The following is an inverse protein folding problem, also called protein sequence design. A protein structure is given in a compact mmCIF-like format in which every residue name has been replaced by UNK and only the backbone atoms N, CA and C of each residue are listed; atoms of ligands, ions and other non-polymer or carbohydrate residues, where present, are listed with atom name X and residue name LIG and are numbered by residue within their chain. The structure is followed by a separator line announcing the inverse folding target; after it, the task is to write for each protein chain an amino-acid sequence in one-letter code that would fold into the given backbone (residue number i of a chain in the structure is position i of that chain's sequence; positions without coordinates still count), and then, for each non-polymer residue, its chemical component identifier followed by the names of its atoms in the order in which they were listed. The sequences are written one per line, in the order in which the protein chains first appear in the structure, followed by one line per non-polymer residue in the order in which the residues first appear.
data_IF_061492964584
#
_entry.id   IF_061492964584
#
_cell.length_a   1.000
_cell.length_b   1.000
_cell.length_c   1.000
_cell.angle_alpha   90.00
_cell.angle_beta   90.00
_cell.angle_gamma   90.00
#
_symmetry.space_group_name_H-M   'P 1'
#
loop_
_entity.id
_entity.type
_entity.pdbx_description
1 polymer ?
#
# COMPACT_ATOMS: atom_id res chain seq x y z
N UNK A 1 14.28 9.92 -0.57
CA UNK A 1 13.31 11.15 0.13
C UNK A 1 14.27 11.88 1.79
N UNK A 2 13.57 12.69 1.93
CA UNK A 2 14.12 13.68 2.91
C UNK A 2 12.95 13.92 4.03
N UNK A 3 13.01 14.11 5.45
CA UNK A 3 12.45 14.65 6.54
C UNK A 3 11.25 15.51 5.74
N UNK A 4 10.01 15.53 5.64
CA UNK A 4 9.07 16.42 5.62
C UNK A 4 8.20 16.17 4.09
N UNK A 5 8.84 15.43 2.96
CA UNK A 5 8.48 14.73 1.88
C UNK A 5 7.02 13.73 2.41
N UNK A 6 5.73 14.21 1.35
CA UNK A 6 4.94 13.37 1.78
C UNK A 6 4.83 11.73 0.97
N UNK A 7 4.60 11.15 1.82
CA UNK A 7 4.03 9.97 1.33
C UNK A 7 2.56 9.89 0.51
N UNK A 8 2.67 9.10 -0.70
CA UNK A 8 1.19 8.93 -1.56
C UNK A 8 1.46 7.74 -2.50
N UNK A 9 0.09 7.07 -1.97
CA UNK A 9 -0.51 5.67 -3.47
C UNK A 9 -1.34 5.62 -4.26
N UNK A 10 -0.66 5.29 -5.58
CA UNK A 10 -2.32 5.39 -6.85
C UNK A 10 -3.29 4.38 -6.00
N UNK A 11 -4.29 4.64 -6.55
CA UNK A 11 -5.29 3.74 -6.87
C UNK A 11 -6.11 3.66 -5.22
N UNK A 12 -6.46 1.87 -5.21
CA UNK A 12 -6.55 1.38 -3.37
C UNK A 12 -6.22 -0.29 -3.31
N UNK A 13 -5.71 0.01 -1.99
CA UNK A 13 -4.79 -1.19 -1.57
C UNK A 13 -5.62 -2.46 -1.01
N UNK A 14 -5.14 -3.66 -0.59
CA UNK A 14 -6.22 -4.71 -0.23
C UNK A 14 -6.72 -5.40 -0.77
N UNK A 15 -6.84 -4.94 -2.57
CA UNK A 15 -8.21 -5.89 -2.92
C UNK A 15 -7.08 -7.30 -3.68
N UNK A 16 -6.08 -7.38 -3.43
CA UNK A 16 -5.43 -8.66 -3.65
C UNK A 16 -4.84 -9.22 -2.87
N UNK A 17 -4.89 -8.92 -1.98
CA UNK A 17 -5.02 -9.50 -0.23
C UNK A 17 -6.33 -10.13 -0.02
N UNK A 18 -7.36 -9.63 -0.25
CA UNK A 18 -8.64 -10.20 -0.16
C UNK A 18 -8.90 -11.05 -1.35
N UNK A 19 -8.34 -11.20 -2.23
CA UNK A 19 -8.66 -11.94 -3.41
C UNK A 19 -8.31 -13.20 -3.32
N UNK A 20 -6.83 -13.04 -2.64
CA UNK A 20 -6.04 -14.40 -2.39
C UNK A 20 -6.68 -15.07 -1.47
N UNK A 21 -7.29 -14.26 -0.24
CA UNK A 21 -7.45 -14.84 0.55
C UNK A 21 -8.91 -15.44 0.29
N UNK A 22 -10.26 -14.82 -0.26
CA UNK A 22 -11.20 -15.46 -1.10
C UNK A 22 -11.24 -16.68 -1.33
N UNK A 23 -9.86 -16.62 -2.48
CA UNK A 23 -9.62 -17.99 -3.27
C UNK A 23 -9.14 -18.75 -2.41
N UNK A 24 -8.30 -18.85 -1.35
CA UNK A 24 -7.39 -19.84 -0.98
C UNK A 24 -8.12 -20.31 0.29
N UNK A 25 -9.05 -19.98 1.18
CA UNK A 25 -10.22 -20.04 2.30
C UNK A 25 -11.62 -20.55 1.77
N UNK A 26 -11.81 -20.19 0.42
CA UNK A 26 -13.23 -20.88 -0.36
C UNK A 26 -14.16 -19.86 0.36
N UNK A 27 -14.15 -19.08 0.56
CA UNK A 27 -15.21 -17.65 0.67
C UNK A 27 -15.92 -17.04 0.23
N UNK A 28 -16.92 -17.45 0.30
CA UNK A 28 -18.18 -16.41 -1.22
C UNK A 28 -18.91 -14.91 -0.04
N UNK A 29 -18.88 -14.41 -1.69
CA UNK A 29 -19.30 -12.93 -1.41
C UNK A 29 -20.68 -13.52 -2.74
N UNK A 30 -21.19 -11.72 -2.87
CA UNK A 30 -21.80 -11.90 -4.02
C UNK A 30 -20.75 -11.84 -5.41
N UNK A 31 -21.89 -11.57 -6.60
CA UNK A 31 -20.79 -12.01 -7.72
C UNK A 31 -20.17 -10.48 -8.02
N UNK A 32 -20.51 -9.15 -7.74
CA UNK A 32 -19.53 -8.63 -7.94
C UNK A 32 -18.37 -8.31 -7.00
N UNK A 33 -18.21 -8.38 -5.75
CA UNK A 33 -17.39 -8.38 -4.86
C UNK A 33 -16.29 -10.15 -5.36
N UNK A 34 -17.02 -10.54 -5.63
CA UNK A 34 -16.03 -12.50 -5.96
C UNK A 34 -15.31 -12.04 -6.90
N UNK A 35 -16.01 -10.82 -7.58
CA UNK A 35 -15.34 -10.65 -9.76
C UNK A 35 -14.31 -9.85 -9.26
N UNK A 36 -14.43 -8.94 -8.47
CA UNK A 36 -13.97 -7.96 -8.17
C UNK A 36 -12.65 -7.97 -7.38
N UNK A 37 -12.75 -8.87 -6.52
CA UNK A 37 -11.52 -9.24 -5.91
C UNK A 37 -10.63 -10.35 -6.30
N UNK A 38 -11.21 -11.42 -7.21
CA UNK A 38 -10.48 -12.20 -7.68
C UNK A 38 -9.87 -11.17 -9.18
N UNK A 39 -10.40 -10.45 -9.32
CA UNK A 39 -9.75 -9.39 -10.34
C UNK A 39 -8.36 -8.91 -10.01
N UNK A 40 -8.40 -8.65 -9.39
CA UNK A 40 -7.37 -7.58 -8.44
C UNK A 40 -6.11 -8.43 -8.40
N UNK A 41 -6.67 -9.62 -7.66
CA UNK A 41 -5.46 -10.71 -7.53
C UNK A 41 -5.00 -11.05 -8.49
N UNK A 42 -5.54 -11.48 -9.43
CA UNK A 42 -5.55 -12.58 -10.77
C UNK A 42 -4.79 -11.74 -12.07
N UNK A 43 -5.22 -10.50 -11.92
CA UNK A 43 -5.10 -9.69 -13.31
C UNK A 43 -4.49 -8.38 -12.93
N UNK A 44 -3.53 -7.89 -12.00
CA UNK A 44 -3.19 -6.40 -11.25
C UNK A 44 -3.23 -5.78 -13.01
N UNK A 45 -2.72 -4.39 -12.48
CA UNK A 45 -2.98 -3.36 -13.74
C UNK A 45 -1.59 -2.61 -13.47
N UNK A 46 -0.48 -3.07 -14.21
CA UNK A 46 0.69 -2.53 -14.32
C UNK A 46 0.72 -0.73 -14.37
N UNK A 47 0.83 -0.03 -13.45
CA UNK A 47 1.10 1.57 -13.46
C UNK A 47 2.12 2.19 -14.36
N UNK A 48 2.49 1.72 -15.66
CA UNK A 48 3.44 2.38 -16.59
C UNK A 48 3.29 3.25 -17.10
N UNK A 49 1.90 3.86 -16.93
CA UNK A 49 1.47 5.70 -17.33
C UNK A 49 2.03 5.75 -16.53
N UNK A 50 1.10 6.02 -15.04
CA UNK A 50 1.23 7.12 -14.02
C UNK A 50 2.64 6.93 -13.55
N UNK A 51 3.58 5.70 -13.41
CA UNK A 51 4.95 5.95 -13.57
C UNK A 51 5.98 6.88 -14.20
N UNK A 52 5.67 6.50 -15.11
CA UNK A 52 6.37 7.75 -16.59
C UNK A 52 5.60 9.46 -16.22
N UNK A 53 4.65 9.29 -15.73
CA UNK A 53 3.92 10.75 -15.43
C UNK A 53 4.33 11.38 -14.14
N UNK A 54 4.69 10.05 -13.36
CA UNK A 54 5.15 10.77 -11.38
C UNK A 54 7.27 11.06 -12.21
N UNK A 55 7.96 10.65 -13.20
CA UNK A 55 8.68 10.59 -12.88
C UNK A 55 9.21 12.19 -13.91
N UNK A 56 8.73 12.28 -14.98
CA UNK A 56 8.07 13.79 -15.69
C UNK A 56 8.03 14.71 -14.57
N UNK A 57 7.25 14.38 -13.62
CA UNK A 57 7.02 15.85 -12.87
C UNK A 57 8.09 15.42 -11.61
N UNK A 58 8.88 15.12 -11.60
CA UNK A 58 10.40 15.23 -10.61
C UNK A 58 9.82 14.26 -9.92
N UNK A 59 9.51 13.09 -9.35
CA UNK A 59 9.62 12.58 -8.35
C UNK A 59 10.40 11.32 -8.47
N UNK A 60 11.71 10.92 -7.47
CA UNK A 60 12.66 10.20 -7.49
C UNK A 60 12.42 8.95 -6.63
N UNK A 61 12.11 8.88 -5.64
CA UNK A 61 11.78 7.98 -4.98
C UNK A 61 10.28 7.18 -4.93
N UNK A 62 10.60 5.78 -5.62
CA UNK A 62 8.73 5.32 -5.90
C UNK A 62 9.08 3.69 -5.95
N UNK A 63 8.14 3.15 -5.55
CA UNK A 63 8.55 1.66 -5.98
C UNK A 63 7.07 1.26 -5.96
N UNK A 64 6.88 -0.08 -6.64
CA UNK A 64 5.43 -0.78 -6.71
C UNK A 64 4.67 -1.57 -5.60
N UNK A 65 3.81 -1.60 -4.88
CA UNK A 65 3.37 -2.11 -3.92
C UNK A 65 3.25 -3.61 -4.19
N UNK A 66 4.50 -4.98 -3.97
CA UNK A 66 4.66 -5.71 -4.06
C UNK A 66 4.35 -6.69 -2.95
N UNK A 67 4.97 -6.77 -2.17
CA UNK A 67 4.67 -7.36 -0.58
C UNK A 67 4.51 -6.64 0.33
N UNK A 68 3.58 -5.44 0.17
CA UNK A 68 2.58 -4.76 1.00
C UNK A 68 2.88 -3.20 1.18
N UNK A 69 2.43 -2.61 1.54
CA UNK A 69 2.30 -1.04 1.89
C UNK A 69 3.45 -0.71 2.70
N UNK A 70 3.31 -1.41 4.17
CA UNK A 70 4.43 -1.12 4.94
C UNK A 70 5.51 -1.63 4.65
N UNK A 71 5.71 -2.78 4.39
CA UNK A 71 7.64 -2.90 3.85
C UNK A 71 7.90 -2.51 2.64
N UNK A 72 7.00 -2.17 1.69
CA UNK A 72 7.66 -1.48 0.56
C UNK A 72 8.12 -0.09 0.93
N UNK A 73 7.25 0.85 1.87
CA UNK A 73 7.37 1.77 2.04
C UNK A 73 8.76 1.92 3.29
N UNK A 74 8.76 0.67 3.94
CA UNK A 74 10.15 0.63 4.32
C UNK A 74 11.34 0.35 3.63
N UNK A 75 11.07 -0.53 2.56
CA UNK A 75 12.58 -0.71 1.72
C UNK A 75 12.85 1.18 1.56
N UNK A 76 12.16 2.19 0.95
CA UNK A 76 12.31 2.97 0.59
C UNK A 76 13.01 3.84 2.19
N UNK A 77 12.31 3.98 2.72
CA UNK A 77 12.52 4.20 4.19
C UNK A 77 14.32 4.25 4.40
N UNK A 78 14.72 3.16 4.61
CA UNK A 78 16.18 2.04 4.64
C UNK A 78 16.79 2.46 3.72
N UNK A 79 16.64 2.62 2.70
CA UNK A 79 17.40 3.21 1.25
C UNK A 79 17.81 4.67 1.53
N UNK A 80 16.95 5.45 2.34
CA UNK A 80 16.93 6.82 2.25
C UNK A 80 17.45 7.37 3.86
N UNK A 81 18.09 6.56 4.97
CA UNK A 81 18.11 6.51 6.07
C UNK A 81 17.19 7.44 7.12
N UNK A 82 15.91 7.16 6.53
CA UNK A 82 14.89 8.48 7.50
C UNK A 82 13.33 7.40 7.88
N UNK A 83 12.38 7.86 8.54
CA UNK A 83 11.10 6.92 8.98
C UNK A 83 10.25 7.47 8.15
N UNK A 84 8.99 6.95 8.12
CA UNK A 84 7.84 7.12 7.92
C UNK A 84 6.74 7.05 8.79
N UNK A 85 5.62 7.83 8.48
CA UNK A 85 4.48 7.72 8.89
C UNK A 85 3.39 7.86 8.39
N UNK A 86 2.69 6.56 8.20
CA UNK A 86 0.99 6.35 7.58
C UNK A 86 0.10 6.80 8.61
N UNK A 87 -0.91 7.32 7.68
CA UNK A 87 -2.17 7.56 8.80
C UNK A 87 -3.30 6.11 8.03
N UNK A 88 -3.88 5.37 8.93
CA UNK A 88 -4.66 4.60 8.76
C UNK A 88 -5.70 5.04 7.62
N UNK A 89 -6.51 5.85 8.31
CA UNK A 89 -7.58 6.80 8.01
C UNK A 89 -7.45 7.55 6.45
N UNK A 90 -6.63 7.55 6.19
CA UNK A 90 -5.97 8.43 4.97
C UNK A 90 -5.87 6.82 4.00
N UNK A 91 -5.58 5.78 4.35
CA UNK A 91 -5.08 4.86 3.11
C UNK A 91 -6.22 4.48 2.40
N UNK A 92 -6.03 4.27 0.81
CA UNK A 92 -7.58 4.07 0.13
C UNK A 92 -7.43 2.84 0.11
N UNK A 93 -9.18 2.05 0.45
CA UNK A 93 -9.41 0.81 0.20
C UNK A 93 -10.89 0.94 -0.52
N UNK A 94 -10.90 -0.44 -1.23
CA UNK A 94 -11.99 -0.16 -1.94
C UNK A 94 -13.24 -0.75 -1.23
N UNK A 95 -14.12 -0.47 -1.76
CA UNK A 95 -15.75 -0.70 -1.23
C UNK A 95 -16.20 -2.37 -1.00
N UNK A 96 -15.54 -3.06 -2.05
CA UNK A 96 -15.81 -4.08 -2.13
C UNK A 96 -14.76 -4.94 -1.01
N UNK A 97 -14.02 -4.44 -1.04
CA UNK A 97 -12.93 -5.30 -0.11
C UNK A 97 -13.14 -4.98 1.53
N UNK A 98 -13.86 -3.36 1.78
CA UNK A 98 -14.76 -3.21 2.94
C UNK A 98 -16.05 -3.91 3.38
N UNK A 99 -16.83 -4.49 1.94
CA UNK A 99 -17.48 -4.88 2.62
C UNK A 99 -17.50 -6.50 2.72
N UNK A 100 -16.72 -6.70 2.21
CA UNK A 100 -16.08 -8.20 2.05
C UNK A 100 -15.01 -8.92 3.30
N UNK A 101 -14.54 -7.89 4.39
CA UNK A 101 -13.67 -7.91 5.06
C UNK A 101 -14.25 -6.98 6.09
N UNK A 102 -15.44 -6.05 6.65
CA UNK A 102 -15.05 -5.23 7.31
C UNK A 102 -14.38 -4.93 8.81
N UNK A 103 -14.03 -6.04 9.47
CA UNK A 103 -13.05 -5.93 10.38
C UNK A 103 -11.68 -5.87 10.26
N UNK A 104 -11.41 -6.55 8.63
CA UNK A 104 -9.98 -6.96 8.55
C UNK A 104 -9.34 -6.01 7.35
N UNK A 105 -10.22 -5.23 6.47
CA UNK A 105 -9.89 -4.65 5.08
C UNK A 105 -8.45 -3.67 5.56
N UNK A 106 -8.33 -2.76 6.80
CA UNK A 106 -7.37 -2.08 7.24
C UNK A 106 -6.17 -3.03 7.15
N UNK A 107 -6.16 -3.90 7.72
CA UNK A 107 -4.88 -5.20 8.27
C UNK A 107 -4.32 -5.44 6.32
N UNK A 108 -5.16 -5.45 5.83
CA UNK A 108 -5.00 -6.41 4.37
C UNK A 108 -4.67 -5.30 3.16
N UNK A 109 -5.29 -3.66 3.67
CA UNK A 109 -4.77 -2.69 2.65
C UNK A 109 -3.37 -2.22 3.42
N UNK A 110 -2.87 -2.56 4.57
CA UNK A 110 -1.60 -2.30 5.07
C UNK A 110 -0.52 -3.14 4.98
N UNK A 111 -0.84 -4.84 4.76
CA UNK A 111 0.17 -5.79 4.47
C UNK A 111 -0.19 -6.62 3.84
N UNK A 112 -0.94 -6.26 2.70
CA UNK A 112 -1.11 -7.32 1.98
C UNK A 112 -0.61 -7.13 0.36
N UNK A 113 0.53 -7.62 0.14
CA UNK A 113 0.77 -7.45 -1.02
C UNK A 113 0.08 -8.24 -2.40
N UNK A 114 0.93 -7.85 -3.88
CA UNK A 114 0.52 -8.52 -5.00
C UNK A 114 -0.49 -7.56 -5.77
N UNK A 115 -0.43 -5.78 -4.81
CA UNK A 115 -1.56 -5.38 -5.56
C UNK A 115 -0.61 -3.94 -6.76
N UNK A 116 0.77 -4.31 -7.03
CA UNK A 116 0.95 -3.47 -8.08
C UNK A 116 0.33 -1.77 -8.02
N UNK A 117 0.32 -1.30 -7.03
CA UNK A 117 -0.15 0.16 -7.38
C UNK A 117 1.15 0.68 -6.90
N UNK A 118 1.32 2.62 -7.34
CA UNK A 118 3.01 2.90 -7.18
C UNK A 118 2.62 3.37 -5.78
N UNK A 119 3.59 3.44 -4.56
CA UNK A 119 3.98 4.12 -3.59
C UNK A 119 5.31 5.13 -3.85
N UNK A 120 4.91 6.74 -3.81
CA UNK A 120 6.13 7.20 -4.60
C UNK A 120 6.06 9.00 -3.11
N UNK A 121 7.54 9.22 -3.18
CA UNK A 121 7.56 9.97 -1.69
C UNK A 121 7.99 11.16 -3.10
N UNK A 122 7.48 12.52 -2.32
CA UNK A 122 7.96 13.78 -3.11
C UNK A 122 7.60 14.98 -1.98
N UNK A 123 8.71 16.06 -2.10
CA UNK A 123 8.05 17.35 -1.39
C UNK A 123 6.80 17.71 -2.02
N UNK A 124 6.07 18.43 -1.19
CA UNK A 124 4.62 19.11 -1.40
C UNK A 124 4.23 19.66 -2.63
N UNK A 125 5.46 20.25 -3.11
CA UNK A 125 5.16 21.11 -4.27
C UNK A 125 4.92 20.17 -6.20
N UNK A 126 6.04 19.47 -5.42
CA UNK A 126 6.18 18.33 -6.41
C UNK A 126 4.78 17.04 -6.18
N UNK A 127 4.42 16.41 -5.08
CA UNK A 127 3.46 15.70 -4.91
C UNK A 127 1.88 16.42 -5.65
N UNK A 128 1.82 17.56 -5.82
CA UNK A 128 0.57 18.53 -5.67
C UNK A 128 0.68 18.21 -7.83
N UNK A 129 1.69 18.60 -8.53
CA UNK A 129 1.65 18.63 -9.35
C UNK A 129 2.00 16.86 -10.24
N UNK A 130 2.28 16.00 -9.61
CA UNK A 130 2.55 14.82 -9.67
C UNK A 130 0.87 14.00 -10.14
N UNK A 131 0.46 14.10 -8.40
CA UNK A 131 -1.23 14.21 -8.45
C UNK A 131 -1.95 14.75 -9.99
N UNK A 132 -2.03 15.65 -9.86
CA UNK A 132 -2.85 16.52 -10.25
C UNK A 132 -2.24 15.96 -12.33
N UNK A 133 -1.64 15.40 -12.80
CA UNK A 133 -0.68 15.15 -13.64
C UNK A 133 -1.39 13.52 -13.89
N UNK A 134 -1.76 12.97 -12.94
CA UNK A 134 -2.82 11.55 -13.34
C UNK A 134 -4.23 11.13 -13.40
N UNK A 135 -4.90 10.75 -14.40
CA UNK A 135 -5.92 10.49 -14.28
C UNK A 135 -6.27 8.94 -13.11
N UNK A 136 -5.55 8.75 -12.58
CA UNK A 136 -6.09 7.74 -11.82
C UNK A 136 -5.56 8.56 -10.49
N UNK A 137 -7.31 7.97 -8.96
CA UNK A 137 -6.90 8.89 -8.08
C UNK A 137 -5.41 8.29 -7.36
N UNK A 138 -4.99 9.13 -6.44
CA UNK A 138 -3.79 9.17 -6.08
C UNK A 138 -4.19 10.03 -4.45
N UNK A 139 -3.64 9.26 -3.37
CA UNK A 139 -4.06 9.34 -1.96
C UNK A 139 -2.66 9.67 -1.27
N UNK A 140 -2.54 11.03 -0.66
CA UNK A 140 -1.32 10.89 0.50
C UNK A 140 -1.62 10.75 1.82
N UNK A 141 -0.99 9.68 2.08
CA UNK A 141 -1.45 8.82 3.25
C UNK A 141 -0.59 8.90 3.99
N UNK A 142 0.51 10.02 4.13
CA UNK A 142 1.58 9.92 5.38
C UNK A 142 2.61 10.83 5.23
N UNK A 143 4.15 11.18 5.98
CA UNK A 143 5.47 12.06 5.88
C UNK A 143 6.06 11.20 6.01
N UNK A 144 7.12 11.40 5.31
CA UNK A 144 8.54 10.85 6.02
C UNK A 144 9.18 11.79 7.35
N UNK A 145 9.67 11.53 8.43
CA UNK A 145 10.31 11.63 9.34
C UNK A 145 11.49 11.17 9.75
N UNK A 146 11.99 12.36 10.76
CA UNK A 146 13.13 12.46 11.33
C UNK A 146 13.25 11.39 12.08
N UNK A 147 14.38 10.01 12.02
CA UNK A 147 14.16 9.01 13.27
C UNK A 147 14.71 7.76 12.68
N UNK A 148 14.46 6.26 13.32
CA UNK A 148 15.14 5.14 12.87
C UNK A 148 13.96 4.86 11.70
N UNK A 149 14.77 3.96 10.77
CA UNK A 149 14.52 3.29 9.79
C UNK A 149 13.48 2.50 9.14
N UNK A 150 11.97 2.90 10.04
CA UNK A 150 11.07 1.94 9.97
C UNK A 150 9.56 3.20 9.55
N UNK A 151 8.37 2.19 9.58
CA UNK A 151 7.52 3.08 9.13
C UNK A 151 6.67 2.59 10.77
N UNK A 152 6.14 3.77 11.04
CA UNK A 152 4.91 3.66 12.05
C UNK A 152 3.75 4.04 11.61
N UNK A 153 2.57 3.18 11.84
CA UNK A 153 1.22 3.11 11.31
C UNK A 153 0.70 3.97 12.17
N UNK A 154 -0.11 5.21 12.18
CA UNK A 154 -1.07 5.85 13.29
C UNK A 154 -2.36 5.90 13.38
N UNK A 155 -3.58 5.58 13.83
CA UNK A 155 -4.37 5.97 13.93
C UNK A 155 -5.19 6.93 13.32
N UNK A 156 -6.49 7.61 13.44
CA UNK A 156 -6.91 9.22 13.35
C UNK A 156 -6.19 10.00 14.67
N UNK A 157 -5.98 9.62 15.55
CA UNK A 157 -5.91 10.25 17.04
C UNK A 157 -4.01 10.43 16.97
N UNK A 158 -3.36 9.75 15.89
CA UNK A 158 -2.33 9.58 16.21
C UNK A 158 -1.75 8.53 17.18
N UNK A 159 -2.19 7.50 17.57
CA UNK A 159 -1.90 6.24 18.51
C UNK A 159 -1.49 5.54 17.86
N UNK A 160 -0.35 5.16 17.98
CA UNK A 160 0.42 4.13 17.00
C UNK A 160 0.18 2.94 16.97
N UNK A 161 -0.64 1.85 15.88
CA UNK A 161 -0.70 0.94 16.18
C UNK A 161 -0.28 -0.35 15.26
N UNK A 162 0.18 -1.35 15.66
CA UNK A 162 0.80 -2.34 15.76
C UNK A 162 0.81 -3.36 14.44
N UNK A 163 1.31 -2.97 13.46
CA UNK A 163 1.36 -4.21 12.13
C UNK A 163 2.41 -4.78 12.19
N UNK A 164 1.74 -6.07 12.15
CA UNK A 164 2.36 -7.15 11.68
C UNK A 164 3.75 -6.77 9.86
N UNK A 165 5.39 -6.62 10.73
CA UNK A 165 5.80 -6.27 9.72
C UNK A 165 6.42 -7.71 8.94
N UNK A 166 5.83 -8.71 9.13
CA UNK A 166 6.44 -10.33 8.66
C UNK A 166 5.29 -9.89 7.38
N UNK A 167 6.05 -8.84 6.30
CA UNK A 167 5.98 -9.57 4.83
C UNK A 167 6.34 -10.94 4.02
N UNK A 168 5.55 -11.05 2.74
CA UNK A 168 5.35 -12.38 2.87
C UNK A 168 6.99 -12.89 2.08
N UNK A 169 7.48 -13.26 3.27
CA UNK A 169 9.27 -14.41 3.11
C UNK A 169 8.52 -15.77 2.10
N UNK A 170 9.16 -15.46 1.21
CA UNK A 170 8.62 -16.46 0.13
C UNK A 170 9.92 -17.88 0.92
N UNK A 171 10.58 -17.38 2.17
CA UNK A 171 11.40 -19.26 2.31
C UNK A 171 10.98 -19.22 3.87
N UNK A 172 10.28 -18.90 4.03
CA UNK A 172 9.73 -19.35 5.72
C UNK A 172 8.96 -20.60 5.15
N UNK A 173 10.20 -21.66 5.40
CA UNK A 173 8.99 -23.04 5.34
C UNK A 173 8.44 -22.83 6.84
N UNK A 174 6.94 -22.92 6.83
CA UNK A 174 6.40 -23.44 8.26
C UNK A 174 7.09 -25.25 8.36
N UNK A 175 7.46 -24.96 9.31
CA UNK A 175 7.64 -26.59 9.66
C UNK A 175 6.22 -27.40 10.15
N UNK A 176 5.94 -28.09 9.82
CA UNK A 176 4.38 -29.16 9.73
C UNK A 176 4.62 -29.16 11.17
N UNK A 177 3.20 -29.24 12.43
CA UNK A 177 3.46 -29.09 13.20
C UNK A 177 3.07 -31.10 13.50
N UNK A 178 4.30 -31.17 14.44
CA UNK A 178 4.69 -32.64 15.08
C UNK A 178 3.46 -33.52 15.61
#
# INVERSE_FOLDING_TARGET
AVPGDQVAVTGSLGCSAGGFRMLTENLEFDDQTSTHLSRAHNRPIPRIAEGLALAANGVVAAIDISDGLVDDLGKLCKSSGVGAVVRTDKVPADRHLKRAFPDEWQALALGGGEEYELLFIAPEEIMDRAIASLELPCTVIGEIVVGPERVKVVDQNGKEIPVDQSGWDHFQHKQPPS
#
